data_IF_401887167295
#
_entry.id   IF_401887167295
#
_cell.length_a   1.000
_cell.length_b   1.000
_cell.length_c   1.000
_cell.angle_alpha   90.00
_cell.angle_beta   90.00
_cell.angle_gamma   90.00
#
_symmetry.space_group_name_H-M   'P 1'
#
loop_
_entity.id
_entity.type
_entity.pdbx_description
1 polymer ?
#
# COMPACT_ATOMS: atom_id res chain seq x y z
N UNK A 1 19.78 55.22 25.81
CA UNK A 1 18.59 54.53 26.06
C UNK A 1 18.74 53.70 25.48
N UNK A 2 18.77 52.45 25.62
CA UNK A 2 18.60 51.20 24.85
C UNK A 2 16.92 50.32 24.60
N UNK A 3 17.10 49.75 23.14
CA UNK A 3 16.79 49.87 22.20
C UNK A 3 15.72 48.44 23.04
N UNK A 4 14.68 47.95 21.72
CA UNK A 4 13.97 46.99 21.35
C UNK A 4 12.82 46.87 19.99
N UNK A 5 13.35 46.67 18.90
CA UNK A 5 12.51 46.76 17.41
C UNK A 5 12.21 44.95 17.83
N UNK A 6 10.97 44.72 18.26
CA UNK A 6 10.84 43.17 18.27
C UNK A 6 10.25 42.57 16.47
N UNK A 7 10.92 42.10 15.87
CA UNK A 7 10.83 41.43 14.47
C UNK A 7 10.07 40.60 14.84
N UNK A 8 8.72 39.94 14.35
CA UNK A 8 8.33 38.99 14.34
C UNK A 8 8.92 37.74 13.09
N UNK A 9 9.20 36.87 13.78
CA UNK A 9 9.65 35.96 12.49
C UNK A 9 8.03 34.63 12.26
N UNK A 10 7.41 34.51 11.21
CA UNK A 10 6.74 33.99 11.16
C UNK A 10 6.88 33.12 10.59
N UNK A 11 6.61 31.71 11.26
CA UNK A 11 7.23 30.18 11.23
C UNK A 11 6.22 29.86 10.23
N UNK A 12 6.36 29.62 8.61
CA UNK A 12 5.95 28.84 7.66
C UNK A 12 5.89 27.16 7.96
N UNK A 13 5.01 26.62 8.53
CA UNK A 13 4.55 25.63 7.98
C UNK A 13 4.86 24.97 6.95
N UNK A 14 5.93 23.86 7.12
CA UNK A 14 6.26 23.24 5.47
C UNK A 14 5.67 21.67 5.43
N UNK A 15 5.24 21.45 4.39
CA UNK A 15 4.09 20.40 4.46
C UNK A 15 5.46 19.46 4.35
N UNK A 16 5.36 18.17 5.41
CA UNK A 16 6.04 17.20 5.87
C UNK A 16 5.69 16.67 4.22
N UNK A 17 6.88 16.64 3.37
CA UNK A 17 6.80 15.77 2.01
C UNK A 17 7.04 13.88 2.55
N UNK A 18 5.96 13.27 2.62
CA UNK A 18 6.49 11.86 2.67
C UNK A 18 7.61 11.46 2.15
N UNK A 19 8.39 11.18 2.71
CA UNK A 19 9.78 10.97 2.43
C UNK A 19 9.33 9.55 1.23
N UNK A 20 9.49 9.21 0.01
CA UNK A 20 9.88 7.57 -0.89
C UNK A 20 10.67 6.64 0.17
N UNK A 21 9.69 6.16 0.65
CA UNK A 21 10.62 4.94 1.80
C UNK A 21 10.41 4.07 0.53
N UNK A 22 11.98 2.98 0.54
CA UNK A 22 12.33 2.20 0.18
C UNK A 22 12.02 0.88 0.42
N UNK A 23 11.87 0.10 0.06
CA UNK A 23 12.63 -1.97 1.18
C UNK A 23 12.74 -2.72 -0.04
N UNK A 24 13.82 -3.19 0.54
CA UNK A 24 14.02 -4.08 -0.60
C UNK A 24 14.27 -5.61 0.46
N UNK A 25 13.92 -7.02 -0.24
CA UNK A 25 13.72 -7.91 0.31
C UNK A 25 15.33 -8.70 0.62
N UNK A 26 15.25 -9.43 2.02
CA UNK A 26 13.70 -10.00 2.67
C UNK A 26 13.29 -8.94 3.39
N UNK A 27 12.29 -8.57 3.44
CA UNK A 27 11.81 -7.95 4.54
C UNK A 27 10.24 -7.75 4.53
N UNK A 28 9.19 -6.98 5.80
CA UNK A 28 8.16 -7.17 5.54
C UNK A 28 7.95 -5.79 5.80
N UNK A 29 6.43 -5.45 4.17
CA UNK A 29 6.21 -4.16 4.20
C UNK A 29 4.86 -3.94 4.77
N UNK A 30 4.59 -2.77 5.63
CA UNK A 30 2.97 -3.19 6.24
C UNK A 30 3.01 -1.62 6.29
N UNK A 31 1.78 -1.21 5.01
CA UNK A 31 1.25 0.19 4.73
C UNK A 31 0.25 0.09 3.77
N UNK A 32 -0.36 1.26 4.10
CA UNK A 32 -1.19 1.44 3.50
C UNK A 32 -2.92 0.06 3.61
N UNK A 33 -2.73 -0.94 4.32
CA UNK A 33 -3.36 -2.12 4.50
C UNK A 33 -2.46 -3.46 3.93
N UNK A 34 -2.15 -3.34 2.98
CA UNK A 34 -1.09 -4.26 2.60
C UNK A 34 0.15 -4.73 3.85
N UNK A 35 0.03 -6.19 3.82
CA UNK A 35 1.17 -6.47 4.24
C UNK A 35 1.71 -7.64 3.26
N UNK A 36 3.29 -7.07 3.09
CA UNK A 36 4.20 -7.71 2.07
C UNK A 36 5.22 -8.34 3.01
N UNK A 37 5.71 -9.69 2.77
CA UNK A 37 6.77 -10.13 2.93
C UNK A 37 7.65 -10.48 1.49
N UNK A 38 8.51 -9.43 1.34
CA UNK A 38 9.51 -9.35 0.34
C UNK A 38 10.22 -10.39 0.15
N UNK A 39 10.53 -11.41 -0.71
CA UNK A 39 11.48 -12.03 -0.89
C UNK A 39 12.61 -11.60 -1.37
N UNK A 40 13.99 -12.13 -1.22
CA UNK A 40 14.94 -11.83 -1.83
C UNK A 40 14.83 -11.66 -3.59
N UNK A 41 15.47 -10.23 -3.26
CA UNK A 41 15.19 -9.49 -4.69
C UNK A 41 14.00 -9.04 -5.43
N UNK A 42 13.10 -8.60 -4.27
CA UNK A 42 11.99 -8.11 -4.57
C UNK A 42 12.20 -6.71 -3.52
N UNK A 43 11.69 -5.62 -4.19
CA UNK A 43 11.73 -4.12 -3.80
C UNK A 43 10.25 -3.42 -3.59
N UNK A 44 9.98 -2.76 -2.39
CA UNK A 44 8.81 -1.74 -2.98
C UNK A 44 9.22 -0.68 -2.55
N UNK A 45 8.80 0.32 -3.67
CA UNK A 45 9.10 2.20 -3.54
C UNK A 45 7.71 2.50 -3.48
N UNK A 46 7.99 3.52 -2.06
CA UNK A 46 6.55 4.25 -1.88
C UNK A 46 6.45 5.58 -2.62
N UNK A 47 5.23 5.69 -3.57
CA UNK A 47 5.18 6.71 -3.87
C UNK A 47 4.55 8.25 -3.84
N UNK A 48 3.15 7.97 -3.27
CA UNK A 48 2.08 8.94 -2.66
C UNK A 48 1.78 8.52 -1.74
N UNK A 49 1.07 8.64 -0.99
CA UNK A 49 1.15 8.31 0.39
C UNK A 49 -0.45 9.74 1.32
N UNK A 50 -1.56 9.14 1.70
CA UNK A 50 -2.39 10.05 3.14
C UNK A 50 -2.46 8.68 4.33
N UNK A 51 -3.00 9.37 5.06
CA UNK A 51 -3.50 9.22 6.47
C UNK A 51 -4.36 7.21 6.26
N UNK A 52 -5.05 7.23 5.10
CA UNK A 52 -6.00 6.50 5.09
C UNK A 52 -5.31 5.35 3.55
N UNK A 53 -4.90 6.01 2.88
CA UNK A 53 -4.24 5.32 1.47
C UNK A 53 -3.15 5.39 1.14
N UNK A 54 -2.68 4.92 0.27
CA UNK A 54 -1.22 5.10 -0.42
C UNK A 54 -1.02 4.38 -1.99
N UNK A 55 -0.12 4.86 -2.36
CA UNK A 55 0.73 3.95 -3.67
C UNK A 55 2.34 3.55 -3.58
N UNK A 56 1.95 2.59 -4.30
CA UNK A 56 3.84 2.14 -4.28
C UNK A 56 3.85 1.45 -5.49
N UNK A 57 5.08 0.74 -5.77
CA UNK A 57 5.55 -0.18 -6.73
C UNK A 57 6.07 -1.05 -6.50
N UNK A 58 6.09 -2.27 -6.78
CA UNK A 58 6.18 -3.56 -5.85
C UNK A 58 6.73 -4.32 -7.29
N UNK A 59 8.01 -4.45 -7.55
CA UNK A 59 8.92 -5.16 -8.28
C UNK A 59 9.24 -6.76 -7.77
N UNK A 60 9.78 -7.45 -8.52
CA UNK A 60 10.74 -8.81 -8.39
C UNK A 60 10.51 -9.59 -9.82
N UNK A 61 11.29 -10.41 -9.48
CA UNK A 61 11.22 -11.66 -10.67
C UNK A 61 9.88 -11.77 -11.63
N UNK A 62 8.68 -11.58 -10.70
CA UNK A 62 7.56 -11.96 -11.71
C UNK A 62 7.03 -9.98 -12.48
N UNK A 63 8.02 -9.61 -12.39
CA UNK A 63 7.54 -7.91 -12.65
C UNK A 63 7.60 -7.05 -12.31
N UNK A 64 6.50 -5.98 -12.44
CA UNK A 64 6.84 -5.23 -11.67
C UNK A 64 5.21 -4.60 -11.61
N UNK A 65 4.18 -4.27 -10.54
CA UNK A 65 2.65 -3.75 -9.67
C UNK A 65 2.55 -2.68 -9.33
N UNK A 66 2.15 -1.52 -10.20
CA UNK A 66 1.51 -0.68 -9.16
C UNK A 66 0.48 -0.94 -8.20
N UNK A 67 0.92 -0.65 -6.88
CA UNK A 67 -0.01 -1.05 -6.15
C UNK A 67 -0.97 -0.08 -5.53
N UNK A 68 -2.15 0.13 -4.88
CA UNK A 68 -2.79 1.27 -4.55
C UNK A 68 -3.23 0.05 -3.55
N UNK A 69 -2.62 0.94 -2.14
CA UNK A 69 -3.42 0.23 -0.40
C UNK A 69 -4.49 1.32 -0.19
N UNK A 70 -5.60 0.94 0.62
CA UNK A 70 -6.96 1.81 1.02
C UNK A 70 -6.81 0.94 2.37
N UNK A 71 -6.75 1.47 3.82
CA UNK A 71 -7.30 1.48 4.98
C UNK A 71 -8.72 1.49 5.20
N UNK A 72 -9.31 2.25 4.79
CA UNK A 72 -10.91 2.40 4.93
C UNK A 72 -11.83 2.60 3.43
N UNK A 73 -11.73 1.32 3.43
CA UNK A 73 -12.88 0.84 1.88
C UNK A 73 -13.90 0.24 2.02
N UNK A 74 -14.88 0.58 0.93
CA UNK A 74 -15.70 -0.53 0.77
C UNK A 74 -15.20 -1.62 -0.13
N UNK A 75 -16.37 -2.63 0.00
CA UNK A 75 -15.97 -3.79 -0.87
C UNK A 75 -15.88 -3.32 -2.38
N UNK A 76 -14.39 -3.78 -3.04
CA UNK A 76 -14.53 -3.75 -4.76
C UNK A 76 -15.58 -4.33 -4.86
N UNK A 77 -16.21 -3.47 -6.46
CA UNK A 77 -16.80 -4.52 -7.31
C UNK A 77 -16.51 -5.63 -8.52
N UNK A 78 -17.04 -6.30 -8.21
CA UNK A 78 -17.12 -7.61 -9.46
C UNK A 78 -17.52 -8.54 -9.28
N UNK A 79 -16.30 -9.40 -9.77
CA UNK A 79 -16.88 -10.74 -9.29
C UNK A 79 -15.79 -11.20 -8.82
N UNK A 80 -15.80 -12.14 -7.41
CA UNK A 80 -15.14 -12.75 -6.92
C UNK A 80 -14.84 -13.80 -7.06
N UNK A 81 -13.62 -13.92 -7.19
CA UNK A 81 -12.61 -15.37 -7.91
C UNK A 81 -12.25 -16.57 -6.91
N UNK A 82 -11.72 -15.38 -5.43
CA UNK A 82 -11.26 -16.81 -4.45
C UNK A 82 -11.96 -16.04 -3.29
N UNK A 83 -12.93 -16.63 -2.40
CA UNK A 83 -13.49 -16.31 -1.15
C UNK A 83 -12.32 -15.68 -0.50
N UNK A 84 -13.29 -14.64 0.41
CA UNK A 84 -11.88 -14.47 1.71
C UNK A 84 -12.31 -15.54 2.81
N UNK A 85 -11.08 -16.09 3.44
CA UNK A 85 -11.11 -17.00 4.77
C UNK A 85 -10.53 -16.36 5.37
N UNK A 86 -10.27 -16.59 6.78
CA UNK A 86 -9.97 -16.13 7.91
C UNK A 86 -8.32 -15.63 7.76
N UNK A 87 -7.81 -15.85 7.09
CA UNK A 87 -6.19 -15.59 6.74
C UNK A 87 -5.62 -15.04 5.21
N UNK A 88 -6.92 -15.12 4.35
CA UNK A 88 -6.62 -14.58 3.01
C UNK A 88 -7.88 -13.74 2.64
N UNK A 89 -7.46 -12.37 2.36
CA UNK A 89 -8.17 -11.81 1.33
C UNK A 89 -8.98 -12.84 0.55
N UNK A 90 -10.48 -11.93 0.23
CA UNK A 90 -11.32 -11.85 -1.43
C UNK A 90 -10.48 -11.88 -2.71
N UNK A 91 -10.54 -12.31 -3.18
CA UNK A 91 -9.95 -11.64 -4.92
C UNK A 91 -10.79 -11.98 -5.93
N UNK A 92 -10.65 -10.47 -6.52
CA UNK A 92 -11.50 -10.11 -7.33
C UNK A 92 -11.13 -10.48 -9.05
N UNK A 93 -12.00 -11.04 -9.69
CA UNK A 93 -11.71 -10.80 -11.48
C UNK A 93 -10.74 -10.00 -11.57
N UNK A 94 -9.81 -10.27 -12.72
CA UNK A 94 -8.90 -9.09 -13.26
C UNK A 94 -10.37 -8.37 -14.17
N UNK A 95 -9.60 -7.01 -14.08
CA UNK A 95 -10.44 -5.77 -14.99
C UNK A 95 -9.56 -5.49 -15.67
N UNK A 96 -10.38 -5.02 -16.64
CA UNK A 96 -9.72 -3.93 -17.77
C UNK A 96 -9.87 -2.42 -17.50
N UNK A 97 -9.50 -1.60 -16.49
CA UNK A 97 -9.71 -0.05 -16.00
C UNK A 97 -9.20 0.86 -17.60
N UNK A 98 -9.53 1.90 -18.10
CA UNK A 98 -9.15 2.66 -19.07
C UNK A 98 -8.46 2.70 -19.24
N UNK A 99 -6.97 2.10 -19.18
CA UNK A 99 -5.79 2.13 -19.09
C UNK A 99 -4.85 0.89 -19.00
N UNK A 100 -5.40 0.16 -17.81
CA UNK A 100 -4.38 -0.90 -17.20
C UNK A 100 -5.54 -2.19 -16.62
N UNK A 101 -4.55 -2.90 -16.32
CA UNK A 101 -5.03 -4.59 -15.89
C UNK A 101 -5.06 -4.30 -14.35
N UNK A 102 -6.14 -4.58 -14.07
CA UNK A 102 -6.50 -4.81 -12.12
C UNK A 102 -7.01 -5.61 -11.59
N UNK A 103 -6.42 -6.14 -10.37
CA UNK A 103 -7.08 -7.33 -9.77
C UNK A 103 -7.21 -6.35 -8.12
N UNK A 104 -7.92 -6.59 -7.38
CA UNK A 104 -8.24 -5.91 -6.22
C UNK A 104 -8.45 -7.08 -5.30
N UNK A 105 -7.81 -7.40 -3.76
CA UNK A 105 -8.09 -7.88 -3.01
C UNK A 105 -8.59 -6.89 -1.57
N UNK A 106 -9.67 -8.04 -0.96
CA UNK A 106 -10.48 -7.45 0.29
C UNK A 106 -10.32 -8.12 1.40
N UNK A 107 -10.44 -8.39 2.40
CA UNK A 107 -10.07 -8.81 3.52
C UNK A 107 -11.35 -9.01 4.50
N UNK A 108 -12.35 -8.42 3.81
CA UNK A 108 -13.88 -8.70 4.96
C UNK A 108 -14.47 -7.81 5.39
N UNK A 109 -13.46 -6.42 5.68
CA UNK A 109 -13.30 -5.01 6.53
C UNK A 109 -13.55 -4.15 5.63
N UNK A 110 -12.34 -3.45 5.81
CA UNK A 110 -11.80 -2.08 5.09
C UNK A 110 -10.78 -1.93 4.62
N UNK A 111 -10.05 -3.35 4.68
CA UNK A 111 -8.66 -3.49 4.11
C UNK A 111 -8.73 -3.34 2.77
N UNK A 112 -8.60 -3.22 1.52
CA UNK A 112 -8.10 -3.65 0.23
C UNK A 112 -7.25 -2.84 -0.48
N UNK A 113 -6.43 -3.42 -1.28
CA UNK A 113 -5.48 -3.22 -2.51
C UNK A 113 -5.75 -3.50 -3.83
N UNK A 114 -5.44 -2.51 -4.63
CA UNK A 114 -5.60 -2.93 -5.99
C UNK A 114 -4.08 -3.25 -6.63
N UNK A 115 -4.48 -3.95 -7.33
CA UNK A 115 -2.79 -3.98 -8.12
C UNK A 115 -2.97 -4.16 -9.56
N UNK A 116 -2.23 -3.64 -10.62
CA UNK A 116 -2.30 -3.20 -11.31
C UNK A 116 -0.81 -2.84 -12.21
N UNK A 117 -1.09 -3.17 -14.15
CA UNK A 117 -0.51 -3.23 -15.03
C UNK A 117 -0.54 -2.71 -15.82
N UNK A 118 0.14 -2.37 -17.08
CA UNK A 118 -0.13 -2.08 -18.16
C UNK A 118 -0.84 -3.22 -19.43
N UNK A 119 -0.24 -4.52 -19.12
CA UNK A 119 -0.39 -5.77 -19.72
C UNK A 119 -1.09 -6.59 -18.76
N UNK A 120 -2.26 -7.50 -19.31
CA UNK A 120 -3.04 -8.43 -18.87
C UNK A 120 -1.92 -9.24 -17.89
N UNK A 121 -2.27 -9.29 -15.83
CA UNK A 121 -1.50 -9.91 -15.02
C UNK A 121 -1.24 -11.28 -15.35
N UNK A 122 0.07 -11.44 -15.26
CA UNK A 122 0.43 -12.68 -15.55
C UNK A 122 0.34 -14.10 -14.51
N UNK A 123 0.64 -15.15 -14.82
CA UNK A 123 0.73 -15.79 -13.54
C UNK A 123 1.23 -15.34 -12.62
N UNK A 124 2.45 -15.07 -12.45
CA UNK A 124 3.68 -15.20 -11.90
C UNK A 124 3.52 -13.87 -11.16
N UNK A 125 2.61 -12.91 -11.26
CA UNK A 125 1.85 -11.52 -10.46
C UNK A 125 1.08 -11.88 -10.02
N UNK A 126 -0.02 -12.78 -10.61
CA UNK A 126 -1.16 -13.30 -9.84
C UNK A 126 -0.58 -13.97 -8.39
N UNK A 127 0.35 -15.01 -8.55
CA UNK A 127 1.08 -15.80 -7.98
C UNK A 127 1.36 -15.00 -6.57
N UNK A 128 2.02 -13.49 -6.91
CA UNK A 128 2.88 -12.58 -6.26
C UNK A 128 1.26 -12.14 -5.21
N UNK A 129 0.39 -11.65 -5.37
CA UNK A 129 -0.76 -11.03 -5.17
C UNK A 129 -1.20 -12.44 -4.29
N UNK A 130 -1.06 -13.44 -4.50
CA UNK A 130 -1.81 -14.62 -3.79
C UNK A 130 -1.00 -14.91 -2.14
N UNK A 131 0.37 -13.97 -2.05
CA UNK A 131 0.88 -13.89 -0.80
C UNK A 131 0.28 -13.04 -0.02
N UNK A 132 -0.25 -11.80 -0.56
CA UNK A 132 -0.29 -10.65 -0.04
C UNK A 132 -1.61 -10.56 1.20
N UNK A 133 -1.36 -10.53 2.30
CA UNK A 133 -2.00 -10.00 3.86
C UNK A 133 -2.75 -8.62 3.26
N UNK A 134 -4.03 -8.44 4.33
CA UNK A 134 -4.49 -7.14 4.34
C UNK A 134 -4.65 -7.18 6.01
N UNK A 135 -4.08 -5.76 6.64
CA UNK A 135 -4.54 -5.11 8.08
C UNK A 135 -5.78 -4.22 8.07
N UNK A 136 -6.43 -4.37 9.24
CA UNK A 136 -7.81 -3.33 9.39
C UNK A 136 -6.81 -2.33 10.01
N UNK A 137 -7.61 -0.91 9.42
CA UNK A 137 -6.93 0.55 10.51
C UNK A 137 -6.89 0.15 11.91
N UNK A 138 -5.59 0.67 13.12
CA UNK A 138 -5.93 0.40 14.16
C UNK A 138 -5.43 -0.65 14.51
N UNK A 139 -5.11 -1.87 13.86
CA UNK A 139 -4.12 -3.25 13.78
C UNK A 139 -2.76 -2.92 13.53
N UNK A 140 -1.76 -3.12 14.52
CA UNK A 140 -0.46 -3.25 14.36
C UNK A 140 0.21 -4.27 14.37
N UNK A 141 0.46 -3.99 12.92
CA UNK A 141 1.10 -5.85 12.44
C UNK A 141 2.90 -5.91 12.55
N UNK A 142 3.20 -6.87 13.12
CA UNK A 142 4.54 -7.29 13.78
C UNK A 142 5.29 -7.36 13.02
N UNK A 143 7.11 -7.49 12.87
CA UNK A 143 8.15 -7.09 12.50
C UNK A 143 8.19 -6.24 10.97
N UNK A 144 7.56 -5.21 10.66
CA UNK A 144 7.66 -4.53 9.96
C UNK A 144 8.53 -3.88 9.54
N UNK A 145 9.11 -3.90 8.28
CA UNK A 145 10.65 -3.14 8.25
C UNK A 145 10.21 -1.66 7.69
N UNK A 146 9.18 -1.43 7.13
CA UNK A 146 8.52 0.02 6.53
C UNK A 146 7.43 -0.49 6.63
N UNK A 147 6.86 0.68 7.20
CA UNK A 147 5.50 1.51 7.59
C UNK A 147 4.90 2.51 6.75
N UNK A 148 3.97 2.98 6.35
CA UNK A 148 3.31 3.65 6.01
C UNK A 148 1.91 4.24 6.21
N UNK A 149 1.37 3.20 7.47
CA UNK A 149 -0.13 4.18 8.10
C UNK A 149 0.74 4.45 9.75
N UNK A 150 -0.38 5.47 10.00
CA UNK A 150 0.11 6.02 11.53
C UNK A 150 -0.51 5.32 11.94
N UNK A 151 0.07 4.52 13.18
CA UNK A 151 -0.74 4.04 14.77
C UNK A 151 -1.16 4.95 15.22
N UNK A 152 -2.46 5.19 15.02
CA UNK A 152 -3.06 5.89 16.11
C UNK A 152 -2.91 5.52 17.32
N UNK A 153 -2.42 6.43 18.49
CA UNK A 153 -2.22 5.72 20.19
C UNK A 153 -2.90 5.12 20.56
#
# INVERSE_FOLDING_TARGET
>A
MRELVTAAVLATALPFLAEAGELDGPGRFCGYSPIIDLLPGERITTLDGGIHSGSFRWEGAFGSLDVRGIGWANPPKGRVVEAQTGAKPARFAQRRTSKRYEVAIWNGGHGVAYFSSAKPLSADQLKAIGRVQLFEEGQDPSGCKLRTSFSWE
#
